data_IF_439959024884
#
_entry.id   IF_439959024884
#
_cell.length_a   1.000
_cell.length_b   1.000
_cell.length_c   1.000
_cell.angle_alpha   90.00
_cell.angle_beta   90.00
_cell.angle_gamma   90.00
#
_symmetry.space_group_name_H-M   'P 1'
#
loop_
_entity.id
_entity.type
_entity.pdbx_description
1 polymer ?
#
# COMPACT_ATOMS: atom_id res chain seq x y z
N UNK A 1 4.41 9.28 -7.80
CA UNK A 1 3.07 8.98 -8.08
C UNK A 1 2.39 7.57 -7.56
N UNK A 2 1.33 7.47 -6.55
CA UNK A 2 0.84 6.51 -5.66
C UNK A 2 -0.17 6.28 -6.51
N UNK A 3 -1.07 5.00 -6.23
CA UNK A 3 -2.22 4.83 -7.02
C UNK A 3 -2.73 3.91 -5.53
N UNK A 4 -3.73 4.42 -5.01
CA UNK A 4 -4.65 3.74 -3.82
C UNK A 4 -5.91 2.97 -4.57
N UNK A 5 -5.76 1.70 -4.82
CA UNK A 5 -7.08 0.76 -5.24
C UNK A 5 -8.04 0.28 -4.27
N UNK A 6 -9.28 0.41 -4.06
CA UNK A 6 -10.38 0.47 -3.13
C UNK A 6 -11.18 -0.53 -3.75
N UNK A 7 -11.21 -2.38 -3.89
CA UNK A 7 -12.23 -3.49 -3.95
C UNK A 7 -12.84 -3.98 -2.79
N UNK A 8 -13.23 -2.89 -2.15
CA UNK A 8 -14.20 -3.08 -0.60
C UNK A 8 -15.63 -2.87 -1.28
N UNK A 9 -17.05 -3.36 -0.65
CA UNK A 9 -18.04 -3.10 -1.59
C UNK A 9 -18.08 -1.49 -0.89
N UNK A 10 -17.48 -1.11 0.15
CA UNK A 10 -17.88 0.03 0.34
C UNK A 10 -17.11 1.19 -0.42
N UNK A 11 -17.43 2.90 -0.46
CA UNK A 11 -16.58 3.77 -1.02
C UNK A 11 -15.56 3.70 0.16
N UNK A 12 -14.03 4.02 -0.55
CA UNK A 12 -13.10 4.07 0.50
C UNK A 12 -12.89 5.86 0.44
N UNK A 13 -13.52 6.52 1.55
CA UNK A 13 -13.94 7.99 1.39
C UNK A 13 -12.90 8.77 2.11
N UNK A 14 -12.14 7.89 3.41
CA UNK A 14 -11.55 8.56 3.96
C UNK A 14 -10.20 8.47 3.73
N UNK A 15 -9.52 7.65 2.89
CA UNK A 15 -8.70 7.76 2.29
C UNK A 15 -8.88 8.51 0.39
N UNK A 16 -9.93 9.10 -0.03
CA UNK A 16 -10.80 10.17 -1.18
C UNK A 16 -10.56 10.90 -0.44
N UNK A 17 -10.87 11.50 0.75
CA UNK A 17 -11.09 12.57 1.43
C UNK A 17 -9.49 13.42 1.80
N UNK A 18 -8.60 12.50 2.40
CA UNK A 18 -7.79 12.67 2.45
C UNK A 18 -6.26 12.86 1.44
N UNK A 19 -6.44 12.65 0.00
CA UNK A 19 -5.95 13.02 -0.83
C UNK A 19 -6.64 14.12 -1.99
N UNK A 20 -8.07 14.67 -1.71
CA UNK A 20 -9.24 14.91 -2.71
C UNK A 20 -8.27 16.02 -3.22
N UNK A 21 -7.76 17.00 -3.15
CA UNK A 21 -6.60 18.18 -3.50
C UNK A 21 -5.02 17.92 -4.11
N UNK A 22 -4.62 16.55 -4.31
CA UNK A 22 -3.65 16.25 -4.75
C UNK A 22 -3.59 15.87 -5.55
N UNK A 23 -2.45 15.59 -6.60
CA UNK A 23 -2.45 14.61 -8.10
C UNK A 23 -1.16 13.93 -7.67
N UNK A 24 -1.20 13.79 -6.50
CA UNK A 24 0.51 12.98 -6.17
C UNK A 24 0.01 11.61 -5.80
N UNK A 25 -1.23 11.23 -5.53
CA UNK A 25 -2.29 10.10 -4.88
C UNK A 25 -3.15 10.63 -6.00
N UNK A 26 -3.55 9.15 -6.88
CA UNK A 26 -4.79 9.15 -7.41
C UNK A 26 -5.74 7.95 -6.59
N UNK A 27 -6.89 7.84 -5.83
CA UNK A 27 -7.66 7.46 -5.46
C UNK A 27 -9.04 6.26 -6.16
N UNK A 28 -9.13 4.94 -6.53
CA UNK A 28 -9.86 4.60 -6.79
C UNK A 28 -10.37 3.74 -6.00
N UNK A 29 -11.76 3.77 -6.72
CA UNK A 29 -12.51 2.71 -5.98
C UNK A 29 -14.15 2.22 -6.59
N UNK A 30 -14.01 1.17 -6.06
CA UNK A 30 -14.96 0.27 -6.83
C UNK A 30 -15.99 -0.28 -5.97
N UNK A 31 -17.33 0.43 -6.03
CA UNK A 31 -18.33 0.07 -4.74
C UNK A 31 -19.56 0.58 -5.05
N UNK A 32 -20.54 -0.32 -4.03
CA UNK A 32 -21.82 0.11 -4.51
C UNK A 32 -22.32 1.49 -3.98
N UNK A 33 -23.03 2.32 -5.00
CA UNK A 33 -23.43 3.13 -4.70
C UNK A 33 -25.14 3.18 -4.46
N UNK A 34 -25.83 4.31 -3.91
CA UNK A 34 -27.21 4.61 -3.63
C UNK A 34 -27.88 3.56 -2.65
N UNK A 35 -28.41 4.25 -1.34
CA UNK A 35 -29.26 3.95 -0.02
C UNK A 35 -28.05 2.87 0.48
N UNK A 36 -26.51 3.15 0.31
CA UNK A 36 -25.56 2.52 1.26
C UNK A 36 -24.32 3.19 1.94
N UNK A 37 -23.64 3.00 2.85
CA UNK A 37 -22.50 3.43 3.59
C UNK A 37 -21.75 3.89 2.70
N UNK A 38 -21.02 4.31 2.87
CA UNK A 38 -21.36 5.97 3.18
C UNK A 38 -22.16 7.09 2.77
N UNK A 39 -22.29 6.49 1.17
CA UNK A 39 -23.04 7.66 0.85
C UNK A 39 -22.78 8.82 0.02
N UNK A 40 -21.04 8.69 -0.41
CA UNK A 40 -20.27 9.23 -0.93
C UNK A 40 -20.17 8.38 -2.23
N UNK A 41 -18.67 8.61 -3.02
CA UNK A 41 -18.29 8.05 -4.05
C UNK A 41 -19.33 8.23 -5.41
N UNK A 42 -20.32 9.31 -5.68
CA UNK A 42 -20.88 9.47 -6.94
C UNK A 42 -19.80 9.15 -8.05
N UNK A 43 -20.21 8.81 -9.32
CA UNK A 43 -19.10 9.22 -10.49
C UNK A 43 -18.59 10.53 -10.73
N UNK A 44 -19.47 11.30 -10.15
CA UNK A 44 -19.09 12.85 -10.49
C UNK A 44 -17.96 13.13 -9.22
N UNK A 45 -18.03 12.50 -7.88
CA UNK A 45 -16.56 12.50 -7.64
C UNK A 45 -15.18 12.57 -7.69
N UNK A 46 -15.06 13.36 -8.53
CA UNK A 46 -13.85 13.56 -9.15
C UNK A 46 -12.13 14.25 -8.43
N UNK A 47 -12.49 14.72 -7.18
CA UNK A 47 -11.79 15.79 -6.66
C UNK A 47 -11.40 16.88 -7.00
N UNK A 48 -11.04 17.61 -6.28
CA UNK A 48 -11.07 19.38 -6.68
C UNK A 48 -9.77 19.92 -6.60
N UNK A 49 -9.52 21.48 -7.03
CA UNK A 49 -8.05 21.89 -6.36
C UNK A 49 -6.72 21.14 -7.75
N UNK A 50 -5.88 20.69 -7.11
CA UNK A 50 -4.50 19.87 -8.15
C UNK A 50 -5.39 18.82 -8.24
N UNK A 51 -6.16 18.10 -7.19
CA UNK A 51 -6.31 16.54 -7.30
C UNK A 51 -7.84 16.20 -8.10
N UNK A 52 -7.97 17.74 -8.46
CA UNK A 52 -9.06 17.34 -9.45
C UNK A 52 -8.75 16.45 -11.13
N UNK A 53 -9.81 15.69 -10.99
CA UNK A 53 -9.16 13.93 -12.04
C UNK A 53 -8.47 12.95 -11.35
N UNK A 54 -8.15 12.97 -9.96
CA UNK A 54 -7.01 12.18 -9.23
C UNK A 54 -8.52 11.37 -8.37
N UNK A 55 -9.44 11.47 -8.45
CA UNK A 55 -10.57 10.83 -8.09
C UNK A 55 -11.32 9.56 -8.55
N UNK A 56 -11.24 8.78 -8.84
CA UNK A 56 -12.05 7.71 -9.49
C UNK A 56 -12.82 6.84 -9.16
N UNK A 57 -14.35 7.24 -8.90
CA UNK A 57 -15.10 6.48 -8.71
C UNK A 57 -15.82 5.77 -9.79
N UNK A 58 -16.13 4.43 -9.51
CA UNK A 58 -17.14 3.55 -10.35
C UNK A 58 -18.30 3.04 -9.28
N UNK A 59 -19.08 3.87 -9.31
CA UNK A 59 -20.55 3.26 -8.49
C UNK A 59 -20.99 2.17 -9.11
N UNK A 60 -21.56 0.72 -8.36
CA UNK A 60 -22.05 -0.35 -8.98
C UNK A 60 -23.18 -0.52 -8.06
N UNK A 61 -24.42 -1.67 -8.57
CA UNK A 61 -25.65 -1.76 -7.66
C UNK A 61 -25.24 -3.31 -7.75
N UNK A 62 -26.32 -4.22 -6.90
CA UNK A 62 -26.58 -5.35 -6.40
C UNK A 62 -25.90 -6.57 -7.01
N UNK A 63 -25.82 -7.39 -6.77
CA UNK A 63 -25.88 -8.49 -7.44
C UNK A 63 -24.61 -8.38 -8.77
N UNK A 64 -23.41 -7.90 -8.67
CA UNK A 64 -22.15 -7.61 -9.67
C UNK A 64 -21.62 -9.11 -10.09
N UNK A 65 -21.85 -9.83 -10.61
CA UNK A 65 -21.10 -11.24 -11.00
C UNK A 65 -19.68 -10.71 -11.31
N UNK A 66 -18.67 -11.75 -11.40
CA UNK A 66 -17.17 -11.48 -11.46
C UNK A 66 -16.81 -11.54 -13.61
N UNK A 67 -17.82 -11.75 -14.22
CA UNK A 67 -18.04 -11.53 -15.83
C UNK A 67 -18.05 -9.94 -15.67
N UNK A 68 -19.24 -9.90 -14.96
CA UNK A 68 -19.11 -7.81 -15.11
C UNK A 68 -18.07 -6.64 -14.47
N UNK A 69 -17.69 -7.55 -13.57
CA UNK A 69 -16.77 -7.03 -12.49
C UNK A 69 -15.55 -6.58 -13.34
N UNK A 70 -14.89 -7.96 -13.30
CA UNK A 70 -13.89 -8.03 -14.84
C UNK A 70 -13.77 -7.56 -16.15
N UNK A 71 -15.22 -7.16 -16.29
CA UNK A 71 -15.63 -6.16 -17.58
C UNK A 71 -15.65 -5.04 -17.29
N UNK A 72 -15.64 -4.54 -16.37
CA UNK A 72 -15.62 -2.88 -16.09
C UNK A 72 -13.91 -2.46 -15.27
N UNK A 73 -13.41 -3.31 -14.31
CA UNK A 73 -12.26 -3.30 -13.98
C UNK A 73 -10.96 -3.53 -14.71
N UNK A 74 -11.07 -4.25 -15.23
CA UNK A 74 -9.97 -4.21 -16.11
C UNK A 74 -9.95 -3.23 -16.96
N UNK A 75 -10.66 -2.77 -17.96
CA UNK A 75 -10.61 -1.62 -18.87
C UNK A 75 -10.68 -0.71 -18.16
N UNK A 76 -11.03 -0.30 -17.40
CA UNK A 76 -10.89 1.08 -16.42
C UNK A 76 -9.32 1.24 -15.64
N UNK A 77 -8.28 0.13 -15.26
CA UNK A 77 -7.73 0.06 -14.57
C UNK A 77 -6.29 -0.10 -15.49
N UNK A 78 -6.66 -0.71 -16.90
CA UNK A 78 -5.26 -0.22 -18.10
C UNK A 78 -5.44 1.38 -18.61
N UNK A 79 -6.55 2.03 -18.35
CA UNK A 79 -6.74 3.34 -18.76
C UNK A 79 -5.51 3.90 -17.53
N UNK A 80 -6.07 3.67 -16.35
CA UNK A 80 -5.52 4.63 -14.87
C UNK A 80 -4.20 4.30 -15.22
N UNK A 81 -3.62 2.76 -15.44
CA UNK A 81 -2.28 2.42 -15.46
C UNK A 81 -1.53 2.94 -16.39
N UNK A 82 -1.98 3.41 -17.81
CA UNK A 82 -1.03 4.31 -19.26
C UNK A 82 -1.29 5.93 -18.81
N UNK A 83 -2.27 6.08 -17.89
CA UNK A 83 -2.30 7.82 -18.40
C UNK A 83 -1.68 8.39 -16.85
N UNK A 84 -2.09 7.65 -15.62
CA UNK A 84 -1.66 8.36 -14.52
C UNK A 84 -0.11 7.77 -13.85
N UNK A 85 0.38 6.65 -14.63
CA UNK A 85 1.51 5.70 -14.40
C UNK A 85 2.33 5.75 -13.28
N UNK A 86 1.42 5.16 -12.20
CA UNK A 86 1.55 4.94 -10.78
C UNK A 86 3.12 4.50 -10.36
N UNK A 87 4.03 4.81 -9.48
CA UNK A 87 5.26 4.32 -9.23
C UNK A 87 4.79 3.06 -7.88
N UNK A 88 3.92 3.42 -7.45
CA UNK A 88 3.76 2.17 -6.24
C UNK A 88 2.06 2.02 -6.65
N UNK A 89 1.36 1.16 -5.99
CA UNK A 89 0.21 0.94 -5.76
C UNK A 89 -0.21 0.61 -4.39
N UNK A 90 -1.00 0.71 -3.96
CA UNK A 90 -1.55 0.50 -2.61
C UNK A 90 -2.89 -0.58 -3.22
N UNK A 91 -3.24 -1.50 -2.40
CA UNK A 91 -4.34 -2.08 -2.59
C UNK A 91 -4.77 -2.60 -2.04
N UNK A 92 -6.34 -1.81 -1.47
CA UNK A 92 -7.23 -2.74 0.08
C UNK A 92 -7.99 -3.66 -0.51
N UNK A 93 -8.02 -4.68 -0.34
CA UNK A 93 -8.86 -6.16 -0.30
C UNK A 93 -9.73 -6.57 0.64
N UNK A 94 -10.61 -5.53 0.71
CA UNK A 94 -11.87 -5.74 0.85
C UNK A 94 -12.63 -6.74 0.71
N UNK A 95 -13.23 -7.66 1.29
CA UNK A 95 -14.15 -8.75 1.38
C UNK A 95 -15.59 -9.16 1.53
N UNK A 96 -15.75 -7.83 1.86
CA UNK A 96 -17.25 -7.67 2.12
C UNK A 96 -17.90 -7.64 0.36
N UNK A 97 -17.30 -7.44 -0.50
CA UNK A 97 -17.55 -7.38 -1.88
C UNK A 97 -17.82 -9.13 -2.39
N UNK A 98 -17.51 -9.82 -1.46
CA UNK A 98 -18.08 -11.42 -1.98
C UNK A 98 -19.27 -11.81 -1.50
N UNK A 99 -19.44 -12.98 -2.54
CA UNK A 99 -21.00 -13.38 -2.52
C UNK A 99 -20.95 -14.21 -0.74
N UNK A 100 -22.29 -14.06 -0.41
CA UNK A 100 -23.02 -14.51 0.67
C UNK A 100 -22.09 -13.65 1.95
N UNK A 101 -21.37 -12.61 2.22
CA UNK A 101 -20.90 -11.84 2.60
C UNK A 101 -22.57 -11.15 3.79
N UNK A 102 -21.97 -10.66 5.19
CA UNK A 102 -23.36 -10.21 5.79
C UNK A 102 -23.76 -8.99 5.67
N UNK A 103 -23.12 -7.79 5.21
CA UNK A 103 -23.25 -6.97 5.15
C UNK A 103 -23.44 -6.56 3.76
N UNK A 104 -22.52 -6.74 2.67
CA UNK A 104 -21.99 -6.65 1.62
C UNK A 104 -23.48 -7.07 0.42
N UNK A 105 -23.56 -6.74 -0.66
CA UNK A 105 -24.54 -7.28 -1.62
C UNK A 105 -23.75 -7.42 -2.67
N UNK A 106 -22.54 -7.84 -3.25
CA UNK A 106 -22.68 -8.01 -4.22
C UNK A 106 -22.36 -9.42 -4.78
N UNK A 107 -21.81 -10.32 -5.84
CA UNK A 107 -21.68 -11.52 -6.03
C UNK A 107 -20.54 -11.99 -6.26
N UNK A 108 -19.10 -11.42 -6.31
CA UNK A 108 -18.37 -12.01 -5.97
C UNK A 108 -17.94 -13.55 -5.67
N UNK A 109 -16.99 -14.07 -6.57
CA UNK A 109 -16.54 -15.51 -6.26
C UNK A 109 -15.05 -15.05 -5.61
N UNK A 110 -14.40 -16.20 -4.60
CA UNK A 110 -13.28 -16.06 -4.75
C UNK A 110 -12.38 -15.31 -5.55
N UNK A 111 -12.64 -16.25 -6.82
CA UNK A 111 -11.62 -16.13 -7.85
C UNK A 111 -11.69 -14.78 -8.74
N UNK A 112 -13.09 -14.32 -8.88
CA UNK A 112 -13.22 -13.28 -9.12
C UNK A 112 -13.28 -11.91 -8.89
N UNK A 113 -12.73 -11.93 -7.27
CA UNK A 113 -12.00 -11.16 -6.97
C UNK A 113 -10.38 -11.20 -6.80
N UNK A 114 -10.06 -12.39 -6.54
CA UNK A 114 -8.52 -12.56 -6.45
C UNK A 114 -7.80 -12.61 -8.07
N UNK A 115 -9.11 -12.05 -8.84
CA UNK A 115 -8.19 -11.72 -10.19
C UNK A 115 -8.09 -10.25 -10.68
N UNK A 116 -8.39 -9.67 -9.56
CA UNK A 116 -7.96 -8.24 -9.57
C UNK A 116 -6.93 -8.04 -9.10
N UNK A 117 -6.18 -8.82 -7.99
CA UNK A 117 -5.40 -8.85 -7.08
C UNK A 117 -4.09 -9.36 -8.64
N UNK A 118 -4.26 -10.68 -9.53
CA UNK A 118 -3.76 -11.17 -10.23
C UNK A 118 -3.25 -9.82 -11.30
N UNK A 119 -4.28 -9.29 -11.87
CA UNK A 119 -4.72 -8.60 -12.97
C UNK A 119 -3.70 -7.28 -12.49
N UNK A 120 -3.58 -6.64 -11.17
CA UNK A 120 -2.75 -5.80 -11.01
C UNK A 120 -1.23 -5.91 -10.82
N UNK A 121 -1.33 -7.05 -10.06
CA UNK A 121 0.04 -7.56 -10.08
C UNK A 121 0.80 -8.22 -11.26
N UNK A 122 0.23 -8.00 -12.70
CA UNK A 122 0.59 -8.51 -14.46
C UNK A 122 1.43 -7.14 -14.45
N UNK A 123 1.44 -5.67 -13.97
CA UNK A 123 1.78 -4.60 -14.55
C UNK A 123 3.19 -4.25 -13.76
N UNK A 124 3.49 -4.92 -12.83
CA UNK A 124 4.96 -5.02 -12.32
C UNK A 124 5.39 -3.87 -11.99
N UNK A 125 4.17 -2.80 -10.77
CA UNK A 125 4.44 -1.86 -10.46
C UNK A 125 4.57 -2.61 -8.74
N UNK A 126 5.46 -2.07 -7.71
CA UNK A 126 5.36 -2.08 -6.58
C UNK A 126 3.97 -2.25 -6.12
N UNK A 127 4.03 -3.05 -5.39
CA UNK A 127 1.94 -3.59 -4.89
C UNK A 127 2.40 -3.76 -3.58
N UNK A 128 1.37 -3.09 -2.77
CA UNK A 128 1.07 -3.23 -1.16
C UNK A 128 -0.06 -3.79 -0.87
N UNK A 129 -0.85 -4.48 -0.93
CA UNK A 129 -2.42 -5.36 -0.75
C UNK A 129 -2.35 -5.23 1.21
N UNK A 130 -3.82 -5.08 1.64
CA UNK A 130 -4.12 -4.41 2.38
C UNK A 130 -4.98 -5.33 2.15
N UNK A 131 -5.57 -5.65 3.92
CA UNK A 131 -7.44 -5.79 4.35
C UNK A 131 -8.52 -5.10 4.23
N UNK A 132 -9.31 -5.22 5.16
CA UNK A 132 -10.56 -4.41 4.29
C UNK A 132 -11.64 -5.28 5.50
N UNK A 133 -12.94 -4.55 4.97
CA UNK A 133 -14.32 -5.38 5.37
C UNK A 133 -14.47 -6.56 5.01
N UNK A 134 -15.21 -7.42 5.65
CA UNK A 134 -15.26 -8.79 5.23
C UNK A 134 -15.96 -9.15 6.48
N UNK A 135 -17.45 -9.90 6.43
CA UNK A 135 -18.02 -9.80 7.54
C UNK A 135 -19.05 -11.67 7.79
N UNK A 136 -18.78 -11.95 6.42
CA UNK A 136 -18.58 -13.74 6.19
C UNK A 136 -17.01 -14.04 6.58
N UNK A 137 -16.59 -14.32 7.75
CA UNK A 137 -15.24 -14.28 8.40
C UNK A 137 -14.55 -15.65 7.96
N UNK A 138 -15.44 -16.89 7.25
CA UNK A 138 -14.57 -17.97 6.96
C UNK A 138 -14.32 -17.70 5.55
N UNK A 139 -15.33 -16.98 4.51
CA UNK A 139 -14.83 -16.18 3.46
C UNK A 139 -13.80 -15.74 3.16
N UNK A 140 -13.68 -14.37 4.29
CA UNK A 140 -12.39 -13.53 4.83
C UNK A 140 -11.31 -14.43 4.42
N UNK A 141 -11.21 -15.96 5.17
CA UNK A 141 -10.03 -16.11 5.53
C UNK A 141 -9.53 -17.05 4.20
N UNK A 142 -10.64 -17.62 3.30
CA UNK A 142 -10.28 -18.51 2.22
C UNK A 142 -9.74 -17.52 1.39
N UNK A 143 -10.35 -15.63 1.09
CA UNK A 143 -10.24 -15.43 0.08
C UNK A 143 -8.77 -15.08 0.10
N UNK A 144 -8.41 -14.19 1.66
CA UNK A 144 -7.04 -13.61 1.77
C UNK A 144 -6.03 -14.87 1.38
N UNK A 145 -6.15 -15.93 2.23
CA UNK A 145 -5.17 -16.82 1.79
C UNK A 145 -5.05 -17.04 0.01
N UNK A 146 -5.79 -17.43 -0.48
CA UNK A 146 -5.72 -17.03 -2.09
C UNK A 146 -5.45 -16.31 -2.68
N UNK A 147 -5.61 -14.99 -2.22
CA UNK A 147 -5.19 -14.11 -3.08
C UNK A 147 -3.41 -13.86 -2.47
N UNK A 148 -3.09 -14.37 -1.17
CA UNK A 148 -1.54 -14.86 -0.84
C UNK A 148 -0.43 -15.21 -1.55
N UNK A 149 -1.66 -16.74 -2.19
CA UNK A 149 -1.48 -17.12 -2.99
C UNK A 149 -0.90 -17.35 -4.42
N UNK A 150 -1.73 -16.38 -5.02
CA UNK A 150 -1.94 -15.85 -6.15
C UNK A 150 -0.66 -14.70 -6.33
N UNK A 151 -0.44 -14.11 -5.30
CA UNK A 151 1.03 -12.96 -4.92
C UNK A 151 1.94 -13.78 -5.10
N UNK A 152 1.90 -15.30 -4.62
CA UNK A 152 3.45 -15.97 -4.27
C UNK A 152 3.41 -16.25 -5.79
N UNK A 153 2.58 -16.33 -6.43
CA UNK A 153 2.46 -17.30 -7.77
C UNK A 153 2.49 -18.84 -7.35
N UNK A 154 2.04 -19.20 -6.38
CA UNK A 154 1.63 -20.45 -6.08
C UNK A 154 0.11 -21.70 -6.03
N UNK A 155 -0.43 -22.40 -6.28
CA UNK A 155 -1.67 -22.91 -6.64
C UNK A 155 -1.70 -23.64 -5.64
N UNK A 156 -3.22 -23.02 -4.67
CA UNK A 156 -3.36 -24.58 -3.47
C UNK A 156 -4.40 -25.45 -3.78
N UNK A 157 -4.61 -26.40 -2.97
CA UNK A 157 -5.42 -27.91 -2.97
C UNK A 157 -6.63 -27.00 -2.34
N UNK A 158 -7.47 -27.40 -3.57
CA UNK A 158 -9.22 -27.40 -3.01
C UNK A 158 -9.11 -27.54 -1.58
N UNK A 159 -8.72 -29.02 -1.22
CA UNK A 159 -9.15 -29.19 0.32
C UNK A 159 -8.61 -28.53 0.92
N UNK A 160 -9.03 -27.84 2.18
CA UNK A 160 -8.47 -27.40 3.32
C UNK A 160 -7.86 -28.30 4.31
N UNK A 161 -6.11 -27.73 4.61
CA UNK A 161 -5.22 -28.29 5.41
C UNK A 161 -6.30 -28.37 6.89
N UNK A 162 -5.81 -29.07 7.81
CA UNK A 162 -6.06 -29.10 9.17
C UNK A 162 -5.53 -27.59 9.70
N UNK A 163 -6.18 -26.81 10.76
CA UNK A 163 -6.17 -25.98 11.10
C UNK A 163 -7.05 -26.06 12.17
N UNK A 164 -6.83 -25.00 13.37
CA UNK A 164 -6.94 -24.79 14.66
C UNK A 164 -9.00 -24.45 14.64
N UNK A 165 -9.10 -24.01 13.10
CA UNK A 165 -10.72 -23.42 13.24
C UNK A 165 -11.26 -23.93 11.79
N UNK A 166 -11.12 -25.66 11.65
CA UNK A 166 -11.21 -26.18 10.65
C UNK A 166 -12.68 -26.64 10.52
N UNK A 167 -13.25 -26.54 11.57
CA UNK A 167 -14.78 -26.90 11.82
C UNK A 167 -15.64 -25.45 11.49
N UNK A 168 -15.11 -24.82 11.27
CA UNK A 168 -15.84 -23.26 10.97
C UNK A 168 -16.27 -23.63 9.22
N UNK A 169 -15.38 -24.53 8.41
CA UNK A 169 -15.76 -24.17 7.01
C UNK A 169 -16.22 -25.63 6.90
N UNK A 170 -16.84 -26.19 7.73
CA UNK A 170 -17.67 -27.36 7.24
C UNK A 170 -19.43 -26.85 6.46
N UNK A 171 -20.04 -28.02 6.02
CA UNK A 171 -19.52 -29.70 5.70
C UNK A 171 -18.66 -29.36 5.04
N UNK A 172 -18.41 -28.29 3.56
CA UNK A 172 -17.53 -28.95 2.22
C UNK A 172 -16.29 -29.07 3.11
N UNK A 173 -15.61 -28.06 4.18
CA UNK A 173 -13.93 -27.67 4.14
C UNK A 173 -13.46 -27.70 2.57
N UNK A 174 -13.56 -27.00 1.87
CA UNK A 174 -13.05 -26.66 0.72
C UNK A 174 -12.34 -24.96 0.76
N UNK A 175 -11.67 -24.97 0.03
CA UNK A 175 -11.58 -23.27 -0.26
C UNK A 175 -12.30 -22.53 -0.89
N UNK A 176 -13.05 -23.27 -1.81
CA UNK A 176 -13.52 -22.03 -2.67
C UNK A 176 -14.82 -21.78 -1.83
N UNK A 177 -15.18 -20.21 -2.51
CA UNK A 177 -16.08 -19.19 -2.20
C UNK A 177 -17.48 -19.03 -3.33
N UNK A 178 -17.94 -20.10 -3.75
CA UNK A 178 -19.16 -19.25 -5.25
C UNK A 178 -20.18 -18.41 -4.77
N UNK A 179 -19.71 -17.83 -6.75
CA UNK A 179 -21.22 -17.04 -6.76
C UNK A 179 -22.65 -17.52 -6.09
N UNK A 180 -23.23 -16.77 -5.87
CA UNK A 180 -24.58 -17.46 -5.70
C UNK A 180 -25.70 -17.39 -6.42
N UNK A 181 -26.43 -17.38 -6.57
CA UNK A 181 -27.93 -17.41 -7.61
C UNK A 181 -28.63 -16.07 -7.56
N UNK A 182 -27.99 -14.69 -7.00
CA UNK A 182 -28.65 -13.53 -6.91
C UNK A 182 -28.60 -12.93 -7.92
N UNK A 183 -29.41 -12.19 -8.88
CA UNK A 183 -29.63 -11.63 -9.92
C UNK A 183 -28.42 -10.16 -9.85
N UNK A 184 -27.75 -10.25 -11.08
CA UNK A 184 -27.04 -8.84 -11.13
C UNK A 184 -27.74 -7.77 -11.39
N UNK A 185 -28.23 -6.43 -10.96
CA UNK A 185 -28.64 -5.67 -11.57
C UNK A 185 -27.84 -4.28 -12.21
N UNK A 186 -26.63 -4.71 -12.47
CA UNK A 186 -25.65 -4.26 -13.30
C UNK A 186 -25.51 -4.40 -14.91
N UNK A 187 -26.92 -4.20 -15.65
CA UNK A 187 -26.85 -4.16 -17.18
C UNK A 187 -25.94 -3.62 -17.46
N UNK A 188 -25.20 -4.49 -18.53
CA UNK A 188 -24.58 -3.93 -19.59
C UNK A 188 -24.25 -2.81 -19.92
N UNK A 189 -25.51 -2.10 -20.19
CA UNK A 189 -25.66 -0.79 -20.52
C UNK A 189 -25.26 0.56 -19.62
N UNK A 190 -25.72 -0.57 -18.45
CA UNK A 190 -25.40 0.65 -17.04
C UNK A 190 -23.85 0.69 -16.83
N UNK A 191 -22.97 -0.32 -17.39
CA UNK A 191 -21.89 -0.42 -17.10
C UNK A 191 -20.83 -0.12 -18.13
N UNK A 192 -20.87 0.11 -19.50
CA UNK A 192 -21.03 0.89 -20.36
C UNK A 192 -21.02 2.35 -20.22
N UNK A 193 -21.96 2.99 -19.65
CA UNK A 193 -22.38 4.24 -18.91
C UNK A 193 -21.00 4.71 -18.14
N UNK A 194 -21.45 3.95 -17.44
CA UNK A 194 -19.93 4.02 -16.22
C UNK A 194 -18.81 4.67 -16.73
N UNK A 195 -18.21 3.16 -17.34
CA UNK A 195 -16.97 3.39 -17.81
C UNK A 195 -16.65 4.33 -18.94
N UNK A 196 -17.90 4.88 -19.88
CA UNK A 196 -17.37 5.87 -20.69
C UNK A 196 -18.04 7.40 -19.85
N UNK A 197 -18.26 7.57 -18.56
CA UNK A 197 -17.79 8.79 -17.80
C UNK A 197 -16.60 8.49 -17.33
N UNK A 198 -16.25 7.57 -16.59
CA UNK A 198 -14.85 7.47 -16.12
C UNK A 198 -14.03 7.64 -17.44
N UNK A 199 -13.63 7.06 -18.80
CA UNK A 199 -12.95 7.56 -19.31
C UNK A 199 -12.93 8.69 -19.91
N UNK A 200 -13.84 9.07 -20.06
CA UNK A 200 -13.97 10.74 -20.40
C UNK A 200 -13.04 11.87 -19.31
N UNK A 201 -13.59 11.14 -18.13
CA UNK A 201 -12.90 11.83 -16.91
C UNK A 201 -11.22 11.66 -17.34
N UNK A 202 -10.84 10.50 -17.88
CA UNK A 202 -9.42 10.18 -17.54
C UNK A 202 -8.98 10.76 -18.61
N UNK A 203 -9.04 11.40 -19.65
CA UNK A 203 -8.84 11.87 -20.22
C UNK A 203 -8.17 13.24 -20.47
N UNK A 204 -8.96 13.62 -19.43
CA UNK A 204 -8.30 14.94 -19.02
C UNK A 204 -6.75 15.13 -18.12
N UNK A 205 -6.59 14.01 -17.46
CA UNK A 205 -5.30 13.84 -17.02
C UNK A 205 -4.30 13.89 -17.83
N UNK A 206 -3.28 14.71 -17.56
CA UNK A 206 -1.87 15.17 -18.80
C UNK A 206 -1.03 13.91 -18.65
N UNK A 207 -0.71 13.46 -20.02
CA UNK A 207 -0.18 12.08 -19.91
C UNK A 207 1.49 12.85 -19.14
N UNK A 208 1.70 11.98 -18.09
CA UNK A 208 2.64 12.38 -16.95
C UNK A 208 3.95 12.67 -18.15
N UNK A 209 4.91 14.37 -18.14
CA UNK A 209 6.41 14.36 -18.02
C UNK A 209 6.73 13.94 -16.47
N UNK A 210 8.22 13.69 -16.77
CA UNK A 210 9.14 13.34 -15.48
C UNK A 210 8.54 14.06 -14.33
N UNK A 211 8.22 13.09 -12.91
CA UNK A 211 8.27 13.96 -11.84
C UNK A 211 9.28 14.94 -11.27
N UNK A 212 9.28 16.01 -11.21
CA UNK A 212 10.20 16.61 -10.27
C UNK A 212 9.94 15.94 -8.80
N UNK A 213 11.20 15.31 -8.31
CA UNK A 213 11.49 14.84 -6.60
C UNK A 213 11.05 16.43 -5.75
N UNK A 214 9.71 16.80 -5.05
CA UNK A 214 9.68 17.82 -4.53
C UNK A 214 10.13 17.28 -2.77
N UNK A 215 11.59 17.48 -2.46
CA UNK A 215 11.38 17.63 -1.14
C UNK A 215 10.27 17.64 0.07
N UNK A 216 9.69 16.80 0.49
CA UNK A 216 9.32 16.77 2.21
C UNK A 216 9.37 17.84 3.01
N UNK A 217 8.39 18.99 3.47
CA UNK A 217 8.69 19.85 4.17
C UNK A 217 8.56 19.10 5.61
N UNK A 218 9.99 19.68 6.62
CA UNK A 218 9.91 19.09 7.35
C UNK A 218 9.33 19.93 8.42
N UNK A 219 8.19 19.88 8.50
CA UNK A 219 7.53 20.93 9.59
C UNK A 219 6.23 19.72 10.71
N UNK A 220 6.83 19.27 11.41
CA UNK A 220 6.04 18.95 12.82
C UNK A 220 6.57 20.09 13.85
N UNK A 221 5.38 21.15 14.39
CA UNK A 221 5.49 21.97 14.88
C UNK A 221 6.80 21.13 16.25
N UNK A 222 8.23 21.46 16.35
CA UNK A 222 8.33 21.01 17.52
C UNK A 222 7.93 21.82 19.19
N UNK A 223 7.16 21.48 19.62
CA UNK A 223 6.52 21.78 20.22
C UNK A 223 7.12 20.93 21.82
N UNK A 224 8.13 21.64 22.40
CA UNK A 224 8.47 22.05 23.67
C UNK A 224 9.62 20.51 24.03
N UNK A 225 10.61 19.95 23.38
CA UNK A 225 11.73 19.03 23.73
C UNK A 225 13.17 19.76 24.00
N UNK A 226 13.09 21.13 24.75
CA UNK A 226 14.28 21.49 25.06
C UNK A 226 14.73 21.38 26.97
N UNK A 227 13.83 20.76 27.64
CA UNK A 227 14.20 20.96 28.60
C UNK A 227 13.35 19.60 29.14
N UNK A 228 13.16 18.56 28.38
CA UNK A 228 12.68 16.79 28.79
C UNK A 228 14.15 15.93 28.50
N UNK A 229 14.76 16.24 27.18
CA UNK A 229 15.60 15.73 27.14
C UNK A 229 17.42 15.88 28.15
N UNK A 230 17.46 16.83 28.30
CA UNK A 230 18.84 17.39 29.01
C UNK A 230 18.68 16.61 30.40
N UNK A 231 17.29 16.30 31.00
CA UNK A 231 17.00 15.43 32.72
C UNK A 231 17.63 14.07 32.48
N UNK A 232 17.11 13.73 31.10
CA UNK A 232 17.79 11.77 30.72
C UNK A 232 19.09 11.74 30.81
N UNK A 233 20.07 12.77 31.09
CA UNK A 233 21.22 12.68 31.24
C UNK A 233 22.04 12.46 32.64
N UNK A 234 21.34 13.19 33.49
CA UNK A 234 20.95 13.18 35.05
C UNK A 234 20.63 12.25 35.84
N UNK A 235 19.26 10.86 35.13
CA UNK A 235 19.82 10.12 35.23
C UNK A 235 19.82 9.06 35.43
N UNK A 236 21.21 8.31 34.52
CA UNK A 236 21.71 7.81 33.77
C UNK A 236 23.18 7.84 33.19
N UNK A 237 23.83 8.24 34.57
CA UNK A 237 25.39 8.65 33.78
C UNK A 237 26.09 7.57 33.24
N UNK A 238 25.76 6.50 32.96
CA UNK A 238 26.34 5.46 31.63
C UNK A 238 25.86 5.48 30.50
N UNK A 239 25.23 6.51 30.20
CA UNK A 239 24.53 6.89 28.48
C UNK A 239 25.48 8.18 28.15
N UNK A 240 26.09 7.80 27.73
CA UNK A 240 26.90 8.88 26.92
C UNK A 240 26.57 10.05 25.90
N UNK A 241 25.08 9.28 25.37
CA UNK A 241 24.77 9.76 24.10
C UNK A 241 23.03 10.19 24.43
N UNK A 242 22.76 10.73 23.83
CA UNK A 242 21.09 11.17 23.69
C UNK A 242 20.72 10.58 22.48
N UNK A 243 19.25 9.77 22.59
CA UNK A 243 18.64 9.53 21.47
C UNK A 243 19.04 10.34 19.94
N UNK A 244 18.80 11.72 20.20
CA UNK A 244 19.08 12.58 19.23
C UNK A 244 20.41 12.30 18.63
N UNK A 245 21.41 12.24 19.35
CA UNK A 245 22.41 12.44 19.08
C UNK A 245 23.07 11.02 18.13
N UNK A 246 22.33 9.75 18.50
CA UNK A 246 22.23 8.33 17.91
C UNK A 246 21.66 8.61 16.49
N UNK A 247 20.65 9.52 16.00
CA UNK A 247 19.54 9.37 14.95
C UNK A 247 20.29 10.15 14.34
N UNK A 248 21.12 11.44 14.22
CA UNK A 248 21.58 12.33 13.70
C UNK A 248 23.38 11.68 13.60
N UNK A 249 24.00 10.13 13.61
CA UNK A 249 24.84 9.66 13.49
C UNK A 249 24.89 8.47 12.50
N UNK A 250 23.31 8.33 11.91
CA UNK A 250 22.93 7.00 11.12
C UNK A 250 22.92 7.90 9.67
N UNK A 251 24.39 7.75 9.18
CA UNK A 251 24.36 7.82 7.81
C UNK A 251 23.74 6.45 6.80
N UNK A 252 22.49 7.20 5.64
CA UNK A 252 22.53 6.32 4.66
C UNK A 252 22.78 5.35 4.18
N UNK A 253 23.09 4.42 3.63
CA UNK A 253 23.65 2.92 2.74
C UNK A 253 24.04 3.43 1.62
N UNK A 254 23.25 4.29 1.00
CA UNK A 254 23.66 4.66 -0.41
C UNK A 254 24.74 5.71 -0.58
N UNK A 255 25.40 6.31 0.24
CA UNK A 255 26.57 7.51 0.02
C UNK A 255 27.45 6.36 -0.35
N UNK A 256 28.38 6.04 -1.32
CA UNK A 256 29.22 6.25 -1.92
C UNK A 256 30.30 7.26 -2.00
N UNK A 257 31.61 7.35 -1.00
CA UNK A 257 32.54 8.36 -1.10
C UNK A 257 33.55 7.92 -1.77
N UNK A 258 34.31 8.58 -2.93
CA UNK A 258 35.65 8.33 -3.30
C UNK A 258 36.47 9.17 -2.40
N UNK A 259 37.22 8.02 -1.67
CA UNK A 259 38.35 8.54 -0.73
C UNK A 259 39.20 8.62 -2.09
N UNK A 260 39.75 9.85 -1.89
CA UNK A 260 41.52 10.31 -2.15
C UNK A 260 41.76 11.52 -2.54
N UNK A 261 42.00 12.61 -1.49
CA UNK A 261 43.05 13.80 -2.65
C UNK A 261 42.96 14.63 -1.52
N UNK A 262 44.53 15.01 -0.25
CA UNK A 262 45.19 16.18 -0.43
C UNK A 262 44.78 16.60 1.26
N UNK A 263 46.00 16.16 2.59
CA UNK A 263 46.22 17.02 3.65
C UNK A 263 46.76 18.31 3.27
N UNK A 264 46.24 19.43 4.14
CA UNK A 264 47.52 20.45 4.51
C UNK A 264 47.25 20.54 5.56
N UNK A 265 47.83 20.43 6.44
CA UNK A 265 49.04 21.12 7.20
C UNK A 265 47.87 22.19 8.45
N UNK A 266 47.91 21.86 9.79
CA UNK A 266 48.65 22.35 10.70
C UNK A 266 48.50 22.19 12.36
N UNK A 267 49.43 21.61 13.06
CA UNK A 267 49.34 22.27 14.42
C UNK A 267 50.98 21.34 14.93
N UNK A 268 51.70 22.39 14.78
CA UNK A 268 53.27 22.37 15.98
C UNK A 268 52.18 22.62 17.53
N UNK A 269 52.52 21.35 18.27
CA UNK A 269 53.21 22.15 19.95
C UNK A 269 53.27 20.63 20.38
N UNK A 270 54.90 20.71 20.88
CA UNK A 270 55.38 19.45 21.54
C UNK A 270 56.22 20.61 22.19
N UNK A 271 56.06 20.46 23.53
CA UNK A 271 56.97 19.28 24.41
C UNK A 271 56.62 19.31 25.94
N UNK A 272 57.35 17.60 25.94
CA UNK A 272 57.44 17.04 27.24
C UNK A 272 58.46 15.92 27.04
N UNK A 273 59.60 15.20 27.30
CA UNK A 273 60.66 14.35 27.26
C UNK A 273 60.38 13.77 28.92
N UNK A 274 60.35 12.43 29.03
CA UNK A 274 61.18 11.56 29.65
C UNK A 274 60.46 10.48 29.42
N UNK A 275 61.50 9.28 28.58
CA UNK A 275 62.71 8.38 29.45
C UNK A 275 61.80 6.79 30.23
N UNK A 276 62.06 5.91 28.91
CA UNK A 276 61.73 4.26 29.95
C UNK A 276 62.10 3.61 28.63
N UNK A 277 62.65 3.33 28.38
CA UNK A 277 63.36 1.92 27.44
C UNK A 277 63.11 0.73 28.22
N UNK A 278 62.76 -0.72 27.52
CA UNK A 278 63.43 -1.65 27.63
C UNK A 278 62.83 -2.95 26.73
N UNK A 279 62.88 -3.10 25.69
CA UNK A 279 63.29 -4.80 25.17
C UNK A 279 62.03 -5.04 24.87
N UNK A 280 61.35 -5.54 23.23
CA UNK A 280 61.36 -6.85 22.73
C UNK A 280 62.69 -8.21 22.77
N UNK A 281 62.32 -9.65 22.89
CA UNK A 281 62.90 -10.21 21.65
C UNK A 281 61.40 -10.93 21.34
N UNK A 282 61.16 -10.75 19.98
CA UNK A 282 61.53 -12.25 18.88
C UNK A 282 60.85 -13.79 19.46
N UNK A 283 59.64 -14.05 18.59
CA UNK A 283 59.75 -14.74 17.40
C UNK A 283 59.70 -16.30 17.67
N UNK A 284 59.28 -17.09 16.56
CA UNK A 284 59.45 -18.85 16.45
C UNK A 284 57.90 -19.26 17.26
N UNK A 285 57.08 -19.51 16.36
CA UNK A 285 56.88 -20.85 15.34
C UNK A 285 56.95 -22.10 15.33
N UNK A 286 55.58 -22.66 15.28
CA UNK A 286 55.62 -24.41 14.81
C UNK A 286 54.34 -24.81 16.29
N UNK A 287 53.93 -25.61 15.37
CA UNK A 287 52.55 -26.12 16.38
C UNK A 287 51.06 -26.29 15.35
#
# INVERSE_FOLDING_TARGET
RVMYLDIDVHHGDGVEEAFYTTDRVMSVSFHKFGDFFPGTGHVSDVGVSKGKGYAVNVPLRDGIDDESYKGIFQPIMRLIMERFRPGAIVMQCGTDSLSGDRIGCFNLSMKGHAACVDFMKSFNVPLFCLGGGGYTIRNVARTWAYETAVLLGQELDPVLPYNDYYDFYGPEFRLDVPASNMDNANTPEYLEKIFTMVAEQLRHIPHAPSVQVQEVPRDWPEESDTEEDDHEMDLQPENKMTQRQRDARVVPHTELYDTDTDEFSANAFSPYRHTGTSTRPARESSG
#
